data_IF_403189913940
#
_entry.id   IF_403189913940
#
_cell.length_a   1.000
_cell.length_b   1.000
_cell.length_c   1.000
_cell.angle_alpha   90.00
_cell.angle_beta   90.00
_cell.angle_gamma   90.00
#
_symmetry.space_group_name_H-M   'P 1'
#
loop_
_entity.id
_entity.type
_entity.pdbx_description
1 polymer ?
#
# COMPACT_ATOMS: atom_id res chain seq x y z
N UNK A 1 -53.59 -21.04 45.69
CA UNK A 1 -52.60 -21.12 45.02
C UNK A 1 -52.67 -20.39 43.81
N UNK A 2 -53.15 -19.40 43.44
CA UNK A 2 -53.06 -18.25 41.89
C UNK A 2 -51.92 -18.26 41.27
N UNK A 3 -51.90 -18.72 40.18
CA UNK A 3 -51.17 -18.78 38.57
C UNK A 3 -50.68 -17.43 38.94
N UNK A 4 -49.44 -17.33 38.47
CA UNK A 4 -48.30 -15.79 37.70
C UNK A 4 -47.57 -16.87 36.74
N UNK A 5 -48.24 -17.42 35.32
CA UNK A 5 -47.47 -17.49 34.53
C UNK A 5 -47.40 -16.10 33.76
N UNK A 6 -46.44 -15.82 33.22
CA UNK A 6 -46.16 -14.32 32.24
C UNK A 6 -46.54 -14.77 31.05
N UNK A 7 -47.60 -13.75 30.29
CA UNK A 7 -48.01 -13.99 28.96
C UNK A 7 -46.96 -14.20 28.03
N UNK A 8 -47.20 -15.39 27.55
CA UNK A 8 -46.07 -15.73 26.31
C UNK A 8 -46.59 -14.59 25.17
N UNK A 9 -45.77 -13.62 24.81
CA UNK A 9 -45.87 -12.61 23.52
C UNK A 9 -46.05 -13.68 22.44
N UNK A 10 -46.97 -14.36 21.87
CA UNK A 10 -46.75 -14.85 20.78
C UNK A 10 -47.55 -13.95 19.95
N UNK A 11 -46.58 -12.68 19.84
CA UNK A 11 -46.94 -11.91 18.87
C UNK A 11 -47.37 -11.90 17.74
N UNK A 12 -48.12 -12.69 16.62
CA UNK A 12 -48.53 -12.30 16.00
C UNK A 12 -48.25 -11.09 14.77
N UNK A 13 -47.19 -10.95 13.89
CA UNK A 13 -47.35 -9.61 13.85
C UNK A 13 -48.52 -9.43 12.56
N UNK A 14 -49.10 -8.24 13.18
CA UNK A 14 -50.50 -8.27 12.39
C UNK A 14 -49.92 -7.53 11.00
N UNK A 15 -51.42 -7.87 9.88
CA UNK A 15 -50.64 -7.40 8.82
C UNK A 15 -50.51 -6.02 8.44
N UNK A 16 -50.73 -5.37 9.29
CA UNK A 16 -50.42 -3.40 9.40
C UNK A 16 -48.76 -3.47 9.66
N UNK A 17 -48.56 -4.48 10.88
CA UNK A 17 -46.74 -4.15 11.13
C UNK A 17 -45.94 -4.64 10.30
N UNK A 18 -46.74 -5.93 9.05
CA UNK A 18 -45.81 -6.37 7.99
C UNK A 18 -46.04 -5.42 6.73
N UNK A 19 -46.82 -4.23 6.82
CA UNK A 19 -47.08 -3.72 5.66
C UNK A 19 -46.06 -2.43 6.09
N UNK A 20 -46.12 -1.71 7.51
CA UNK A 20 -44.86 -0.82 7.96
C UNK A 20 -43.12 -1.33 7.65
N UNK A 21 -42.85 -2.34 8.07
CA UNK A 21 -41.51 -3.31 7.57
C UNK A 21 -41.44 -3.13 6.59
N UNK A 22 -42.32 -3.70 5.69
CA UNK A 22 -42.12 -3.63 3.80
C UNK A 22 -41.91 -2.33 3.26
N UNK A 23 -42.30 -1.24 4.12
CA UNK A 23 -42.44 0.29 3.49
C UNK A 23 -40.53 0.69 4.64
N UNK A 24 -40.46 0.30 5.36
CA UNK A 24 -39.23 0.34 5.73
C UNK A 24 -38.36 -0.19 5.22
N UNK A 25 -38.08 -1.24 4.87
CA UNK A 25 -37.38 -2.23 3.86
C UNK A 25 -37.09 -1.25 2.47
N UNK A 26 -38.31 -1.34 1.70
CA UNK A 26 -38.16 -0.02 0.28
C UNK A 26 -37.55 1.17 0.65
N UNK A 27 -37.60 2.09 2.02
CA UNK A 27 -37.00 2.96 2.14
C UNK A 27 -35.56 2.47 2.33
N UNK A 28 -35.17 2.02 3.20
CA UNK A 28 -33.70 1.47 3.70
C UNK A 28 -33.04 0.87 2.41
N UNK A 29 -33.75 0.29 1.45
CA UNK A 29 -33.24 0.10 0.06
C UNK A 29 -32.75 0.97 -1.06
N UNK A 30 -33.49 2.12 -1.16
CA UNK A 30 -33.47 3.00 -1.22
C UNK A 30 -32.96 3.98 -1.01
N UNK A 31 -32.50 4.08 0.28
CA UNK A 31 -31.30 5.04 0.78
C UNK A 31 -30.18 4.29 0.79
N UNK A 32 -29.63 3.07 0.91
CA UNK A 32 -28.78 2.16 0.59
C UNK A 32 -27.90 2.29 -0.55
N UNK A 33 -29.32 2.12 -1.82
CA UNK A 33 -28.48 2.69 -3.51
C UNK A 33 -28.17 4.01 -3.62
N UNK A 34 -29.08 5.18 -2.84
CA UNK A 34 -28.08 6.34 -3.25
C UNK A 34 -27.12 6.16 -2.75
N UNK A 35 -26.60 6.48 -1.38
CA UNK A 35 -25.63 6.44 -1.02
C UNK A 35 -24.24 5.63 -1.55
N UNK A 36 -25.00 4.07 -2.17
CA UNK A 36 -23.87 3.38 -2.78
C UNK A 36 -23.79 4.50 -4.19
N UNK A 37 -24.11 5.19 -4.73
CA UNK A 37 -24.16 5.86 -6.10
C UNK A 37 -23.56 6.81 -5.88
N UNK A 38 -23.74 7.67 -4.36
CA UNK A 38 -22.72 8.62 -4.02
C UNK A 38 -21.05 8.11 -4.07
N UNK A 39 -20.75 6.89 -3.06
CA UNK A 39 -19.83 6.84 -2.88
C UNK A 39 -19.16 6.25 -4.86
N UNK A 40 -20.08 5.58 -5.29
CA UNK A 40 -19.08 5.36 -6.79
C UNK A 40 -19.03 6.56 -7.58
N UNK A 41 -19.89 7.54 -7.22
CA UNK A 41 -19.66 9.06 -7.96
C UNK A 41 -18.17 10.02 -7.72
N UNK A 42 -18.14 9.71 -5.93
CA UNK A 42 -17.45 10.81 -5.25
C UNK A 42 -15.80 10.65 -4.77
N UNK A 43 -15.47 8.97 -4.87
CA UNK A 43 -13.99 8.60 -4.17
C UNK A 43 -13.26 7.86 -4.86
N UNK A 44 -12.57 8.42 -5.63
CA UNK A 44 -11.37 7.50 -6.51
C UNK A 44 -10.89 6.33 -5.20
N UNK A 45 -10.92 4.89 -6.01
CA UNK A 45 -10.59 3.85 -5.53
C UNK A 45 -9.15 3.70 -4.29
N UNK A 46 -9.11 3.41 -3.38
CA UNK A 46 -8.17 3.57 -2.36
C UNK A 46 -6.75 2.60 -2.65
N UNK A 47 -5.90 2.63 -2.73
CA UNK A 47 -4.49 1.69 -2.54
C UNK A 47 -3.55 1.89 -1.65
N UNK A 48 -3.20 1.45 -0.82
CA UNK A 48 -2.37 1.62 0.42
C UNK A 48 -1.10 0.69 0.26
N UNK A 49 -0.02 0.66 -0.08
CA UNK A 49 0.94 -0.07 -0.43
C UNK A 49 2.60 0.11 1.11
N UNK A 50 2.84 -0.94 1.64
CA UNK A 50 3.97 -0.84 2.81
C UNK A 50 4.81 -1.38 2.67
N UNK A 51 6.15 -0.45 1.81
CA UNK A 51 7.08 -1.05 1.54
C UNK A 51 8.40 -0.96 2.41
N UNK A 52 8.80 -2.16 2.75
CA UNK A 52 9.46 -2.61 3.99
C UNK A 52 10.89 -2.80 3.40
N UNK A 53 11.52 -3.20 2.45
CA UNK A 53 12.60 -3.36 2.27
C UNK A 53 12.92 -2.45 0.89
N UNK A 54 14.45 -2.24 0.85
CA UNK A 54 15.25 -1.36 0.05
C UNK A 54 16.85 -2.09 -1.00
N UNK A 55 16.07 -3.09 -1.00
CA UNK A 55 16.94 -3.87 -2.33
C UNK A 55 16.51 -3.16 -3.18
N UNK A 56 17.64 -3.26 -4.42
CA UNK A 56 17.02 -3.05 -5.72
C UNK A 56 16.24 -3.82 -6.80
N UNK A 57 15.94 -4.86 -6.23
CA UNK A 57 14.50 -5.79 -6.56
C UNK A 57 13.60 -5.59 -6.00
N UNK A 58 13.51 -4.94 -4.62
CA UNK A 58 12.31 -4.79 -3.73
C UNK A 58 11.30 -3.19 -3.85
N UNK A 59 12.49 -2.22 -4.81
CA UNK A 59 12.61 -0.84 -5.39
C UNK A 59 11.35 -0.93 -6.43
N UNK A 60 11.05 -2.12 -7.15
CA UNK A 60 10.15 -2.08 -8.24
C UNK A 60 9.08 -2.25 -8.34
N UNK A 61 8.62 -3.46 -7.11
CA UNK A 61 6.97 -3.68 -7.07
C UNK A 61 6.40 -2.19 -6.76
N UNK A 62 6.92 -2.08 -5.22
CA UNK A 62 5.62 -0.92 -4.84
C UNK A 62 5.52 0.38 -5.79
N UNK A 63 7.04 0.52 -6.46
CA UNK A 63 6.44 1.71 -7.44
C UNK A 63 5.89 2.16 -8.76
N UNK A 64 6.02 0.21 -9.10
CA UNK A 64 5.57 -0.06 -10.71
C UNK A 64 3.52 -0.01 -10.63
N UNK A 65 3.50 -0.57 -9.31
CA UNK A 65 2.51 -0.76 -8.91
C UNK A 65 1.50 0.45 -8.27
N UNK A 66 2.32 1.09 -7.43
CA UNK A 66 1.70 2.49 -7.36
C UNK A 66 1.62 3.90 -8.37
N UNK A 67 2.28 3.68 -9.12
CA UNK A 67 2.41 4.55 -10.80
C UNK A 67 1.17 3.89 -11.46
N UNK A 68 1.29 2.69 -11.39
CA UNK A 68 0.11 1.77 -12.51
C UNK A 68 -1.28 1.97 -11.85
N UNK A 69 -1.39 1.84 -10.61
CA UNK A 69 -2.87 2.31 -10.06
C UNK A 69 -3.16 3.37 -9.61
N UNK A 70 -2.23 4.48 -9.72
CA UNK A 70 -2.42 6.04 -10.19
C UNK A 70 -3.36 6.59 -11.70
N UNK A 71 -2.15 5.19 -12.83
CA UNK A 71 -2.90 5.44 -13.86
C UNK A 71 -4.07 5.49 -13.99
N UNK A 72 -4.82 4.27 -13.30
CA UNK A 72 -5.79 3.82 -13.51
C UNK A 72 -7.42 4.74 -12.42
N UNK A 73 -6.72 5.94 -11.83
CA UNK A 73 -7.77 6.59 -10.95
C UNK A 73 -7.14 6.33 -9.59
N UNK A 74 -6.84 5.66 -8.87
CA UNK A 74 -6.77 4.91 -7.88
C UNK A 74 -5.69 6.03 -7.15
N UNK A 75 -6.44 6.94 -6.11
CA UNK A 75 -5.83 7.50 -4.43
C UNK A 75 -4.70 6.33 -3.99
N UNK A 76 -3.40 6.41 -4.72
CA UNK A 76 -2.22 5.53 -3.79
C UNK A 76 -1.68 6.26 -2.65
N UNK A 77 -1.09 5.50 -1.68
CA UNK A 77 -0.39 6.07 -0.78
C UNK A 77 0.74 4.83 -0.86
N UNK A 78 2.72 5.19 -0.98
CA UNK A 78 2.81 4.33 -0.53
C UNK A 78 3.63 4.36 0.59
N UNK A 79 3.91 4.04 2.12
CA UNK A 79 4.33 4.13 3.11
C UNK A 79 5.88 3.37 3.04
N UNK A 80 6.48 4.10 2.97
CA UNK A 80 8.28 3.41 3.12
C UNK A 80 8.58 3.55 4.33
N UNK A 81 9.05 2.75 5.20
CA UNK A 81 9.58 1.95 6.37
C UNK A 81 10.78 1.40 6.63
N UNK A 82 11.65 1.06 7.37
CA UNK A 82 12.89 0.72 7.74
C UNK A 82 13.99 0.80 6.74
N UNK A 83 14.46 -0.14 5.87
CA UNK A 83 15.35 0.10 4.61
C UNK A 83 14.20 0.43 3.18
N UNK A 84 13.36 0.20 3.28
CA UNK A 84 12.22 0.73 2.18
C UNK A 84 12.53 2.61 2.53
N UNK A 85 13.11 3.22 3.43
CA UNK A 85 13.41 4.59 2.91
C UNK A 85 15.01 4.68 2.39
N UNK A 86 15.34 3.88 2.13
CA UNK A 86 16.68 3.94 0.53
C UNK A 86 16.35 4.10 -0.38
N UNK A 87 15.14 3.50 -0.55
CA UNK A 87 14.27 3.88 -2.00
C UNK A 87 14.34 5.50 -2.08
N UNK A 88 13.66 6.11 -1.41
CA UNK A 88 13.00 7.31 -1.13
C UNK A 88 14.21 8.70 -1.11
N UNK A 89 15.59 7.68 -0.38
CA UNK A 89 16.95 8.84 -0.11
C UNK A 89 17.39 8.67 -1.34
N UNK A 90 17.57 10.62 -1.81
CA UNK A 90 17.82 11.01 -3.37
C UNK A 90 19.58 10.15 -3.18
N UNK A 91 20.31 10.25 -2.87
CA UNK A 91 21.43 9.77 -2.87
C UNK A 91 21.58 7.95 -2.66
N UNK A 92 21.01 7.51 -1.68
CA UNK A 92 21.03 6.13 -1.33
C UNK A 92 20.56 5.17 -2.99
N UNK A 93 19.21 5.77 -2.89
CA UNK A 93 18.29 4.90 -4.16
C UNK A 93 19.44 4.63 -5.33
N UNK A 94 20.34 5.41 -5.53
CA UNK A 94 21.18 5.53 -6.79
C UNK A 94 22.15 4.20 -6.99
N UNK A 95 22.41 3.62 -5.32
CA UNK A 95 23.29 2.59 -5.73
C UNK A 95 22.81 1.66 -4.44
N UNK A 96 21.39 1.03 -4.69
CA UNK A 96 20.73 -0.07 -4.24
C UNK A 96 21.19 -1.47 -4.20
N UNK A 97 21.75 -1.71 -3.04
CA UNK A 97 22.35 -3.69 -3.54
C UNK A 97 21.20 -4.24 -3.69
N UNK A 98 21.62 -5.54 -3.93
CA UNK A 98 21.04 -6.84 -4.52
C UNK A 98 21.99 -8.19 -3.72
N UNK A 99 21.70 -8.63 -3.18
CA UNK A 99 21.99 -9.68 -2.05
C UNK A 99 21.93 -11.04 -2.67
N UNK A 100 23.42 -11.43 -3.68
CA UNK A 100 23.51 -12.86 -4.23
C UNK A 100 23.83 -13.92 -3.11
N UNK A 101 23.63 -13.78 -1.88
CA UNK A 101 23.10 -15.28 -0.96
C UNK A 101 21.85 -15.50 -0.57
N UNK A 102 21.32 -14.18 -0.18
CA UNK A 102 19.56 -13.60 0.10
C UNK A 102 18.73 -14.03 -0.95
N UNK A 103 18.83 -13.97 -2.42
CA UNK A 103 18.20 -14.34 -2.99
C UNK A 103 18.18 -16.05 -3.66
N UNK A 104 17.20 -17.13 -3.24
CA UNK A 104 16.94 -18.36 -3.62
C UNK A 104 17.24 -18.36 -5.00
N UNK A 105 16.19 -17.96 -5.70
CA UNK A 105 16.26 -17.81 -7.06
C UNK A 105 17.05 -17.46 -8.23
N UNK A 106 18.21 -16.71 -7.72
CA UNK A 106 19.78 -16.43 -8.09
C UNK A 106 20.32 -17.90 -9.21
N UNK A 107 20.49 -18.13 -10.24
CA UNK A 107 21.21 -19.15 -10.42
C UNK A 107 22.61 -19.60 -10.42
N UNK A 108 22.92 -19.01 -9.04
CA UNK A 108 24.43 -19.22 -8.73
C UNK A 108 24.42 -20.51 -7.10
N UNK A 109 25.11 -21.38 -6.91
CA UNK A 109 25.11 -22.06 -5.67
C UNK A 109 25.55 -21.30 -5.10
N UNK A 110 25.21 -21.52 -3.52
CA UNK A 110 25.30 -20.57 -2.31
C UNK A 110 26.96 -20.46 -2.09
N UNK A 111 27.69 -21.63 -2.39
CA UNK A 111 29.26 -21.37 -2.19
C UNK A 111 29.55 -20.39 -2.88
N UNK A 112 29.23 -20.36 -4.17
CA UNK A 112 30.01 -18.97 -5.12
C UNK A 112 29.12 -17.50 -4.93
N UNK A 113 28.19 -17.70 -4.32
CA UNK A 113 27.20 -16.21 -3.86
C UNK A 113 27.60 -15.62 -2.63
N UNK A 114 27.93 -16.82 -1.93
CA UNK A 114 29.16 -15.78 -0.65
C UNK A 114 30.44 -15.59 -1.18
N UNK A 115 30.62 -14.79 -2.36
CA UNK A 115 32.30 -14.88 -2.73
C UNK A 115 31.90 -13.27 -2.34
N UNK A 116 33.23 -12.66 -1.90
CA UNK A 116 33.30 -10.99 -1.76
C UNK A 116 32.92 -10.64 -3.22
N UNK A 117 32.22 -10.00 -3.09
CA UNK A 117 32.26 -8.68 -4.62
C UNK A 117 30.93 -9.39 -5.34
N UNK A 118 30.33 -10.49 -5.05
CA UNK A 118 29.34 -11.25 -5.92
C UNK A 118 27.86 -10.37 -5.49
N UNK A 119 27.18 -9.74 -4.45
CA UNK A 119 26.45 -8.84 -4.27
C UNK A 119 25.87 -7.53 -5.00
N UNK A 120 27.92 -6.51 -5.74
CA UNK A 120 27.84 -5.60 -6.40
C UNK A 120 27.67 -6.57 -7.37
N UNK A 121 28.17 -7.56 -8.29
CA UNK A 121 28.44 -8.42 -9.82
C UNK A 121 26.40 -8.79 -9.64
N UNK A 122 25.52 -9.33 -8.59
CA UNK A 122 24.55 -9.33 -8.61
C UNK A 122 23.73 -8.27 -9.17
N UNK A 123 23.75 -7.03 -8.33
CA UNK A 123 23.10 -5.38 -8.67
C UNK A 123 23.41 -5.26 -9.86
N UNK A 124 24.66 -5.29 -10.51
CA UNK A 124 24.61 -5.02 -11.80
C UNK A 124 24.56 -5.72 -12.72
N UNK A 125 24.41 -6.68 -12.34
CA UNK A 125 23.31 -8.23 -13.49
C UNK A 125 21.80 -7.43 -13.76
N UNK A 126 21.30 -7.06 -12.55
CA UNK A 126 20.01 -7.25 -12.82
C UNK A 126 19.75 -5.50 -12.84
N UNK A 127 20.80 -4.37 -12.97
CA UNK A 127 20.46 -3.11 -13.24
C UNK A 127 20.84 -3.29 -15.06
N UNK A 128 21.77 -4.38 -15.55
CA UNK A 128 22.07 -4.41 -17.06
C UNK A 128 20.91 -5.08 -17.70
N UNK A 129 20.01 -5.61 -16.78
CA UNK A 129 19.13 -6.57 -17.45
C UNK A 129 17.31 -5.25 -17.39
N UNK A 130 17.41 -4.57 -16.75
CA UNK A 130 16.50 -3.54 -16.41
C UNK A 130 16.65 -2.89 -17.41
N UNK A 131 17.84 -2.22 -18.26
CA UNK A 131 18.34 -1.48 -19.15
C UNK A 131 18.38 -2.20 -20.35
N UNK A 132 18.88 -3.48 -20.53
CA UNK A 132 17.99 -4.11 -21.69
C UNK A 132 16.89 -4.22 -21.90
N UNK A 133 15.60 -4.38 -20.84
CA UNK A 133 14.49 -4.35 -20.87
C UNK A 133 14.19 -3.59 -21.26
N UNK A 134 13.94 -1.97 -21.23
CA UNK A 134 13.43 -0.97 -21.45
C UNK A 134 12.67 -0.73 -20.34
N UNK A 135 13.52 -1.15 -19.25
CA UNK A 135 12.40 -1.11 -17.56
C UNK A 135 13.12 0.43 -17.09
N UNK A 136 11.97 0.86 -16.92
CA UNK A 136 12.59 2.44 -15.96
C UNK A 136 12.96 2.36 -15.09
N UNK A 137 14.18 2.97 -14.88
CA UNK A 137 14.79 3.06 -13.09
C UNK A 137 13.93 3.40 -12.44
N UNK A 138 14.80 3.05 -10.89
CA UNK A 138 14.10 3.43 -9.47
C UNK A 138 13.83 4.96 -9.40
N UNK A 139 15.05 5.85 -9.99
CA UNK A 139 14.56 7.32 -9.88
C UNK A 139 13.53 7.66 -10.54
N UNK A 140 13.07 7.44 -12.18
CA UNK A 140 12.39 7.40 -13.49
C UNK A 140 10.95 7.05 -12.22
N UNK A 141 10.86 5.93 -11.80
CA UNK A 141 9.61 5.70 -10.97
C UNK A 141 9.15 6.15 -9.89
N UNK A 142 10.27 6.73 -9.14
CA UNK A 142 9.61 7.90 -8.10
C UNK A 142 9.27 8.54 -8.84
N UNK A 143 9.66 9.79 -9.85
CA UNK A 143 9.71 10.97 -10.30
C UNK A 143 8.27 10.60 -10.98
N UNK A 144 8.07 9.43 -11.97
CA UNK A 144 6.90 9.32 -12.16
C UNK A 144 5.32 9.05 -11.16
N UNK A 145 6.02 8.49 -10.24
CA UNK A 145 5.12 8.54 -9.13
C UNK A 145 4.15 9.52 -8.17
N UNK A 146 5.43 10.33 -8.53
CA UNK A 146 5.29 12.07 -7.38
C UNK A 146 4.38 12.63 -8.43
N UNK A 147 4.95 12.47 -9.59
CA UNK A 147 4.20 13.47 -10.84
C UNK A 147 2.65 12.68 -11.24
N UNK A 148 2.31 11.64 -10.68
CA UNK A 148 1.08 10.80 -10.90
C UNK A 148 0.20 11.36 -9.83
N UNK A 149 0.42 12.11 -8.73
CA UNK A 149 -0.32 12.06 -7.54
C UNK A 149 -0.11 10.99 -6.41
N UNK A 150 0.96 10.05 -6.52
CA UNK A 150 1.20 9.33 -5.42
C UNK A 150 1.72 9.62 -4.09
N UNK A 151 1.25 9.65 -3.17
CA UNK A 151 1.54 9.82 -1.84
C UNK A 151 2.88 9.14 -1.58
N UNK A 152 4.39 9.62 -1.83
CA UNK A 152 5.23 8.52 -1.33
C UNK A 152 5.44 9.50 -0.22
N UNK A 153 5.52 8.29 1.16
CA UNK A 153 5.51 8.68 2.52
C UNK A 153 6.76 7.87 2.90
N UNK A 154 7.43 9.17 3.52
CA UNK A 154 8.93 8.57 4.16
C UNK A 154 8.30 8.27 6.49
N UNK A 155 8.35 6.88 7.00
CA UNK A 155 8.55 6.84 7.94
C UNK A 155 9.12 7.87 9.51
N UNK A 156 8.66 8.71 9.76
CA UNK A 156 9.40 9.37 10.91
C UNK A 156 9.71 8.87 11.70
N UNK A 157 9.57 7.51 12.12
CA UNK A 157 10.03 6.80 13.19
C UNK A 157 11.43 6.20 12.19
N UNK A 158 11.27 5.53 11.66
CA UNK A 158 12.37 5.49 10.65
C UNK A 158 13.25 6.36 10.53
N UNK A 159 13.29 7.07 9.86
CA UNK A 159 14.22 8.59 9.55
C UNK A 159 14.91 9.02 10.94
N UNK A 160 14.19 8.96 12.25
CA UNK A 160 15.11 8.84 13.40
C UNK A 160 16.19 7.64 13.89
N UNK A 161 15.63 6.70 13.29
CA UNK A 161 16.57 5.76 13.67
C UNK A 161 17.84 5.32 13.02
N UNK A 162 17.45 5.78 11.85
CA UNK A 162 18.11 5.52 10.62
C UNK A 162 19.14 7.00 10.77
N UNK A 163 18.80 7.85 11.50
CA UNK A 163 19.16 9.19 11.84
C UNK A 163 19.65 10.24 10.37
N UNK A 164 18.61 9.94 9.49
CA UNK A 164 18.65 10.91 8.08
C UNK A 164 17.72 12.11 8.50
N UNK A 165 17.88 13.32 8.01
CA UNK A 165 17.06 14.50 7.48
C UNK A 165 15.95 14.41 6.47
N UNK A 166 14.91 15.12 6.44
CA UNK A 166 14.14 14.92 6.15
C UNK A 166 14.48 15.91 4.48
N UNK A 167 15.44 16.36 4.77
CA UNK A 167 15.68 17.09 3.24
C UNK A 167 16.59 16.16 2.54
N UNK A 168 16.73 14.86 2.91
CA UNK A 168 17.70 13.33 2.53
C UNK A 168 16.74 12.90 1.17
N UNK A 169 15.71 13.23 0.82
CA UNK A 169 14.24 12.45 0.46
C UNK A 169 14.24 13.32 -0.69
N UNK A 170 13.38 12.82 -2.00
CA UNK A 170 13.18 13.48 -3.16
C UNK A 170 12.14 14.51 -2.77
N UNK A 171 11.81 15.49 -3.47
CA UNK A 171 11.15 16.79 -3.10
C UNK A 171 9.60 16.56 -3.68
N UNK A 172 8.87 16.38 -2.82
CA UNK A 172 7.48 15.91 -2.76
C UNK A 172 7.11 14.66 -1.76
N UNK A 173 7.95 14.17 -1.35
CA UNK A 173 8.55 12.68 -0.64
C UNK A 173 7.53 13.53 1.14
N UNK A 174 6.72 12.75 1.04
CA UNK A 174 5.98 13.20 2.74
C UNK A 174 6.27 12.51 3.97
N UNK A 175 6.61 13.70 4.58
CA UNK A 175 7.63 13.30 5.78
C UNK A 175 6.43 13.80 7.11
N UNK A 176 6.98 12.84 8.91
CA UNK A 176 6.72 13.63 9.49
C UNK A 176 5.38 12.82 9.72
N UNK A 177 5.30 11.71 9.01
CA UNK A 177 4.18 10.26 9.42
C UNK A 177 4.27 9.08 9.90
N UNK A 178 3.82 8.68 10.46
CA UNK A 178 4.08 7.34 11.29
C UNK A 178 3.37 6.32 11.10
N UNK A 179 2.94 5.10 11.58
CA UNK A 179 2.51 3.71 11.51
C UNK A 179 1.32 3.82 11.98
N UNK A 180 0.51 4.96 12.59
CA UNK A 180 -0.43 5.65 12.78
C UNK A 180 -1.51 5.78 11.63
N UNK A 181 -0.80 7.27 10.98
CA UNK A 181 -1.07 7.51 9.72
C UNK A 181 -1.15 6.48 8.87
N UNK A 182 -0.23 5.77 8.59
CA UNK A 182 -0.17 4.07 7.15
C UNK A 182 -1.07 3.44 8.39
N UNK A 183 -1.79 3.00 9.15
CA UNK A 183 -2.79 2.13 9.94
C UNK A 183 -4.30 2.77 9.37
N UNK A 184 -4.80 4.33 9.69
CA UNK A 184 -5.72 4.80 9.53
C UNK A 184 -5.94 4.66 7.37
N UNK A 185 -4.87 4.37 6.52
CA UNK A 185 -4.80 5.12 5.26
C UNK A 185 -5.19 3.31 4.62
N UNK A 186 -4.78 2.41 5.48
CA UNK A 186 -5.01 1.06 5.54
C UNK A 186 -6.47 0.88 5.86
N UNK A 187 -7.18 1.27 7.00
CA UNK A 187 -8.43 0.82 7.03
C UNK A 187 -9.51 1.33 5.93
N UNK A 188 -9.01 2.50 5.53
CA UNK A 188 -9.63 3.25 4.59
C UNK A 188 -9.60 2.59 2.97
N UNK A 189 -8.77 1.61 2.69
CA UNK A 189 -8.31 1.28 1.77
C UNK A 189 -8.88 0.13 0.92
N UNK A 190 -9.56 -0.23 -0.43
CA UNK A 190 -9.88 -1.12 -1.29
C UNK A 190 -8.61 -2.25 -1.34
N UNK A 191 -7.26 -1.67 -1.59
CA UNK A 191 -6.08 -2.83 -2.01
C UNK A 191 -5.12 -2.10 -0.64
N UNK A 192 -5.03 -3.11 0.13
CA UNK A 192 -3.76 -2.92 0.85
C UNK A 192 -2.62 -4.39 0.84
N UNK A 193 -1.38 -3.67 0.73
CA UNK A 193 -0.23 -4.64 0.04
C UNK A 193 0.93 -4.31 0.83
N UNK A 194 1.28 -5.18 1.43
CA UNK A 194 2.48 -5.33 2.27
C UNK A 194 3.74 -6.06 1.50
N UNK A 195 4.90 -5.07 0.98
CA UNK A 195 5.86 -5.32 -0.28
C UNK A 195 7.19 -5.47 0.81
#
# INVERSE_FOLDING_TARGET
MSADTPPSADGELSPDDVSELRAQIEALEAEVSDLRSEVDEGSADRMVIIATKGTLDMAYPPLILASTAAAFGYDVTVFHTFWGLEILHEENSKDLGLSSVGNPNMPLPNAIAALPGMDRMTARMMRNRIEDNDVASVEELIETSLASGVDLQACQMTIDLLGYDEDDFYDGVTTGVGAASAFQDMADADIQLLV
#
